data_IF_530052025458
#
_entry.id   IF_530052025458
#
_cell.length_a   1.000
_cell.length_b   1.000
_cell.length_c   1.000
_cell.angle_alpha   90.00
_cell.angle_beta   90.00
_cell.angle_gamma   90.00
#
_symmetry.space_group_name_H-M   'P 1'
#
loop_
_entity.id
_entity.type
_entity.pdbx_description
1 polymer ?
#
# COMPACT_ATOMS: atom_id res chain seq x y z
N UNK A 1 75.54 41.88 -41.92
CA UNK A 1 74.47 43.00 -42.70
C UNK A 1 73.54 43.00 -43.50
N UNK A 2 72.58 42.84 -43.24
CA UNK A 2 71.24 42.60 -44.31
C UNK A 2 71.12 41.42 -45.10
N UNK A 3 70.33 40.97 -45.69
CA UNK A 3 68.26 41.19 -45.56
C UNK A 3 67.65 40.15 -46.16
N UNK A 4 66.87 39.57 -45.56
CA UNK A 4 65.26 39.26 -46.17
C UNK A 4 65.47 37.82 -46.98
N UNK A 5 64.81 36.56 -46.58
CA UNK A 5 63.14 36.74 -47.22
C UNK A 5 63.05 35.24 -46.77
N UNK A 6 61.37 34.82 -46.47
CA UNK A 6 60.17 35.46 -46.47
C UNK A 6 58.93 33.99 -46.19
N UNK A 7 58.33 34.70 -45.43
CA UNK A 7 56.73 33.87 -45.08
C UNK A 7 56.39 32.49 -44.71
N UNK A 8 55.54 32.27 -44.23
CA UNK A 8 54.14 31.24 -43.50
C UNK A 8 54.38 30.41 -42.34
N UNK A 9 53.38 30.37 -41.35
CA UNK A 9 52.20 30.83 -41.84
C UNK A 9 51.71 31.97 -40.19
N UNK A 10 50.95 32.77 -40.41
CA UNK A 10 50.46 33.95 -39.61
C UNK A 10 49.02 34.10 -39.97
N UNK A 11 47.88 32.74 -39.90
CA UNK A 11 46.90 32.19 -39.73
C UNK A 11 46.43 31.38 -39.41
N UNK A 12 45.82 31.57 -37.87
CA UNK A 12 45.18 30.55 -36.77
C UNK A 12 44.74 31.59 -35.74
N UNK A 13 45.67 32.73 -35.14
CA UNK A 13 45.56 33.49 -33.81
C UNK A 13 43.94 34.45 -33.80
N UNK A 14 43.43 33.96 -34.75
CA UNK A 14 41.90 34.48 -34.07
C UNK A 14 41.11 33.81 -34.08
N UNK A 15 40.60 32.73 -33.18
CA UNK A 15 39.34 31.79 -33.57
C UNK A 15 39.33 30.45 -32.58
N UNK A 16 40.49 30.48 -31.65
CA UNK A 16 40.03 29.55 -30.55
C UNK A 16 40.36 30.17 -29.26
N UNK A 17 39.82 30.70 -28.70
CA UNK A 17 39.56 31.48 -27.51
C UNK A 17 38.22 31.12 -26.28
N UNK A 18 37.12 30.34 -27.24
CA UNK A 18 36.33 30.28 -26.52
C UNK A 18 36.35 28.89 -26.17
N UNK A 19 36.19 28.77 -24.78
CA UNK A 19 36.68 27.68 -23.38
C UNK A 19 35.47 26.62 -24.19
N UNK A 20 36.31 25.38 -24.68
CA UNK A 20 35.97 23.71 -25.21
C UNK A 20 34.84 23.62 -24.26
N UNK A 21 35.00 23.61 -23.22
CA UNK A 21 34.07 23.15 -22.03
C UNK A 21 32.79 23.83 -21.65
N UNK A 22 32.60 25.19 -22.47
CA UNK A 22 31.31 25.48 -22.91
C UNK A 22 30.12 24.98 -24.04
N UNK A 23 31.07 24.11 -24.98
CA UNK A 23 30.24 23.55 -25.48
C UNK A 23 30.02 21.90 -25.61
N UNK A 24 30.38 21.39 -24.36
CA UNK A 24 30.49 20.32 -23.83
C UNK A 24 29.70 19.70 -22.59
N UNK A 25 29.81 21.06 -22.21
CA UNK A 25 29.34 20.93 -21.07
C UNK A 25 27.74 20.41 -20.65
N UNK A 26 27.62 18.88 -20.49
CA UNK A 26 25.97 18.30 -20.41
C UNK A 26 26.25 18.25 -18.67
N UNK A 27 26.83 18.71 -17.89
CA UNK A 27 26.26 18.53 -16.46
C UNK A 27 24.84 19.91 -15.98
N UNK A 28 25.57 21.17 -16.24
CA UNK A 28 24.03 21.26 -16.24
C UNK A 28 23.31 21.59 -17.63
N UNK A 29 21.90 20.44 -17.72
CA UNK A 29 20.92 20.52 -18.62
C UNK A 29 19.75 21.64 -18.12
N UNK A 30 19.91 22.93 -18.67
CA UNK A 30 19.13 24.39 -18.31
C UNK A 30 17.85 24.02 -19.70
N UNK A 31 16.79 23.67 -18.75
CA UNK A 31 15.89 22.92 -19.88
C UNK A 31 15.17 24.92 -20.11
N UNK A 32 15.42 25.48 -21.67
CA UNK A 32 14.87 26.53 -22.22
C UNK A 32 13.68 26.79 -21.95
N UNK A 33 12.58 26.39 -21.51
CA UNK A 33 11.48 25.83 -21.62
C UNK A 33 10.44 26.15 -20.31
N UNK A 34 11.82 25.85 -19.24
CA UNK A 34 11.04 24.95 -17.82
C UNK A 34 12.45 25.29 -16.71
N UNK A 35 12.05 26.58 -16.14
CA UNK A 35 12.85 26.54 -15.16
C UNK A 35 12.28 26.42 -13.52
N UNK A 36 12.91 26.22 -12.63
CA UNK A 36 12.38 26.41 -11.14
C UNK A 36 11.00 27.47 -11.17
N UNK A 37 12.18 28.85 -11.18
CA UNK A 37 11.41 29.86 -11.13
C UNK A 37 10.13 29.91 -12.28
N UNK A 38 10.03 29.55 -12.91
CA UNK A 38 8.82 29.54 -13.81
C UNK A 38 7.34 28.32 -13.24
N UNK A 39 7.69 28.03 -12.05
CA UNK A 39 6.84 26.41 -11.40
C UNK A 39 6.73 27.56 -9.85
N UNK A 40 7.94 27.57 -9.26
CA UNK A 40 8.30 28.08 -7.74
C UNK A 40 7.60 29.47 -7.72
N UNK A 41 7.21 29.79 -6.44
CA UNK A 41 6.85 31.31 -6.93
C UNK A 41 5.46 31.86 -7.58
N UNK A 42 5.37 31.27 -8.48
CA UNK A 42 3.83 31.21 -9.18
C UNK A 42 2.95 31.28 -8.39
N UNK A 43 1.63 31.80 -8.13
CA UNK A 43 -0.24 31.78 -7.64
C UNK A 43 -0.69 30.59 -7.80
N UNK A 44 -0.28 29.76 -6.71
CA UNK A 44 -0.80 28.11 -6.54
C UNK A 44 -0.15 27.03 -7.49
N UNK A 45 1.34 27.94 -7.15
CA UNK A 45 2.32 26.21 -7.11
C UNK A 45 2.38 25.58 -6.17
N UNK A 46 1.99 25.68 -5.05
CA UNK A 46 2.13 24.57 -3.97
C UNK A 46 0.39 23.73 -4.34
N UNK A 47 -0.75 24.14 -4.67
CA UNK A 47 -1.95 23.30 -4.52
C UNK A 47 -1.53 22.66 -6.20
N UNK A 48 -1.03 22.58 -6.69
CA UNK A 48 -0.54 22.33 -8.18
C UNK A 48 0.77 20.75 -7.98
N UNK A 49 1.64 21.11 -7.06
CA UNK A 49 2.59 20.61 -6.55
C UNK A 49 1.70 19.57 -5.56
N UNK A 50 0.76 19.71 -4.82
CA UNK A 50 -0.18 18.79 -4.08
C UNK A 50 -0.75 17.59 -5.09
N UNK A 51 -1.41 18.42 -6.40
CA UNK A 51 -1.60 17.23 -7.08
C UNK A 51 -0.99 16.39 -7.51
N UNK A 52 0.72 17.10 -7.60
CA UNK A 52 1.69 15.96 -8.26
C UNK A 52 2.04 14.97 -7.21
N UNK A 53 1.86 15.42 -5.75
CA UNK A 53 2.03 14.65 -4.70
C UNK A 53 0.77 13.17 -4.58
N UNK A 54 -0.29 13.86 -4.96
CA UNK A 54 -1.46 12.45 -5.31
C UNK A 54 -1.00 11.79 -6.38
N UNK A 55 -0.34 12.24 -7.63
CA UNK A 55 -0.47 11.23 -8.76
C UNK A 55 0.81 10.18 -7.81
N UNK A 56 1.74 11.10 -7.50
CA UNK A 56 3.00 10.47 -6.68
C UNK A 56 2.17 8.98 -6.22
N UNK A 57 1.30 9.38 -4.82
CA UNK A 57 0.93 8.54 -3.88
C UNK A 57 0.40 7.00 -5.07
N UNK A 58 -0.26 7.51 -6.16
CA UNK A 58 -1.09 6.38 -6.83
C UNK A 58 0.25 5.59 -7.51
N UNK A 59 1.57 6.04 -7.56
CA UNK A 59 2.85 5.38 -8.32
C UNK A 59 2.82 4.62 -7.04
N UNK A 60 3.27 4.95 -5.82
CA UNK A 60 3.49 4.38 -4.76
C UNK A 60 2.94 3.29 -4.84
N UNK A 61 1.47 3.37 -4.65
CA UNK A 61 0.40 2.17 -4.74
C UNK A 61 0.61 0.97 -5.49
N UNK A 62 1.15 1.69 -6.90
CA UNK A 62 0.86 0.71 -7.92
C UNK A 62 2.05 -0.23 -7.40
N UNK A 63 3.12 0.32 -7.08
CA UNK A 63 4.62 -0.68 -6.90
C UNK A 63 3.98 -1.61 -4.99
N UNK A 64 3.58 -1.12 -4.58
CA UNK A 64 3.50 -1.65 -2.85
C UNK A 64 2.12 -2.81 -2.76
N UNK A 65 1.01 -2.23 -3.66
CA UNK A 65 0.00 -3.10 -3.60
C UNK A 65 -0.06 -4.33 -4.02
N UNK A 66 0.55 -4.27 -5.16
CA UNK A 66 0.58 -5.67 -5.84
C UNK A 66 1.10 -6.80 -5.25
N UNK A 67 2.94 -6.02 -4.83
CA UNK A 67 3.88 -7.10 -4.48
C UNK A 67 3.40 -7.42 -2.46
N UNK A 68 2.02 -6.49 -2.17
CA UNK A 68 1.71 -6.50 -0.97
C UNK A 68 0.43 -7.74 -0.76
N UNK A 69 0.06 -7.90 -1.50
CA UNK A 69 -1.29 -8.84 -2.07
C UNK A 69 -0.70 -10.21 -2.53
N UNK A 70 0.68 -9.96 -3.21
CA UNK A 70 1.26 -11.37 -3.97
C UNK A 70 1.61 -12.27 -2.94
N UNK A 71 2.52 -11.07 -1.90
CA UNK A 71 3.28 -11.88 -0.73
C UNK A 71 2.46 -12.17 0.62
N UNK A 72 0.95 -12.56 0.23
CA UNK A 72 -0.21 -12.86 1.52
C UNK A 72 -0.67 -13.64 1.11
N UNK A 73 -1.58 -14.40 1.63
CA UNK A 73 -2.61 -15.39 1.36
C UNK A 73 -3.71 -14.84 1.05
N UNK A 74 -4.20 -13.47 0.66
CA UNK A 74 -5.12 -12.86 0.12
C UNK A 74 -5.28 -13.40 -1.67
N UNK A 75 -4.14 -14.01 -2.37
CA UNK A 75 -4.78 -13.88 -3.51
C UNK A 75 -3.49 -15.34 -3.85
N UNK A 76 -3.29 -16.35 -4.78
CA UNK A 76 -2.54 -16.49 -5.82
C UNK A 76 -2.18 -16.24 -7.17
N UNK A 77 -0.70 -16.03 -7.11
CA UNK A 77 -0.74 -15.84 -8.96
C UNK A 77 -0.23 -16.80 -9.77
N UNK A 78 -1.55 -16.71 -10.47
CA UNK A 78 -1.51 -17.91 -11.48
C UNK A 78 -1.18 -17.82 -12.95
N UNK A 79 -0.39 -16.43 -13.07
CA UNK A 79 0.28 -16.21 -14.46
C UNK A 79 1.71 -15.33 -14.32
N UNK A 80 2.31 -15.84 -15.18
CA UNK A 80 4.02 -15.02 -15.46
C UNK A 80 4.04 -13.37 -15.44
N UNK A 81 2.62 -12.72 -15.14
CA UNK A 81 3.17 -11.15 -15.57
C UNK A 81 2.93 -10.36 -14.14
N UNK A 82 2.99 -10.56 -13.04
CA UNK A 82 3.64 -10.26 -11.76
C UNK A 82 4.64 -11.30 -11.45
N UNK A 83 4.86 -10.47 -10.11
CA UNK A 83 6.08 -11.10 -9.50
C UNK A 83 5.77 -12.28 -9.13
N UNK A 84 6.85 -13.64 -9.54
CA UNK A 84 6.37 -14.85 -9.29
C UNK A 84 7.31 -15.50 -7.82
N UNK A 85 8.14 -14.15 -8.02
CA UNK A 85 9.10 -15.16 -6.40
C UNK A 85 8.32 -14.17 -4.83
N UNK A 86 7.42 -13.32 -4.92
CA UNK A 86 6.68 -12.81 -4.18
C UNK A 86 5.83 -13.64 -3.40
N UNK A 87 4.68 -14.71 -4.09
CA UNK A 87 4.32 -15.59 -4.24
C UNK A 87 5.00 -16.79 -3.12
N UNK A 88 6.23 -17.19 -3.36
CA UNK A 88 6.95 -17.57 -2.37
C UNK A 88 7.41 -17.26 -1.46
N UNK A 89 7.27 -16.05 -1.25
CA UNK A 89 8.08 -14.91 -0.05
C UNK A 89 9.71 -14.89 -0.33
N UNK A 90 10.23 -15.23 -1.61
CA UNK A 90 11.52 -14.99 -2.31
C UNK A 90 11.82 -13.89 -2.93
N UNK A 91 11.88 -12.87 -1.62
CA UNK A 91 12.10 -11.80 -1.36
C UNK A 91 14.07 -11.67 -1.65
N UNK A 92 14.22 -10.69 -2.94
CA UNK A 92 15.95 -10.45 -3.46
C UNK A 92 16.05 -9.05 -3.19
N UNK A 93 17.48 -8.69 -3.24
CA UNK A 93 17.62 -6.81 -3.45
C UNK A 93 18.23 -6.80 -4.90
N UNK A 94 18.19 -7.95 -5.43
CA UNK A 94 18.32 -7.64 -6.91
C UNK A 94 16.73 -7.16 -7.87
N UNK A 95 15.71 -7.33 -6.93
CA UNK A 95 14.67 -7.73 -7.65
C UNK A 95 14.17 -5.84 -8.29
N UNK A 96 13.89 -5.92 -9.30
CA UNK A 96 13.35 -4.74 -9.71
C UNK A 96 12.10 -3.96 -8.81
N UNK A 97 11.50 -5.18 -8.48
CA UNK A 97 9.94 -4.57 -7.89
C UNK A 97 10.44 -4.00 -6.22
N UNK A 98 11.33 -4.17 -5.63
CA UNK A 98 12.10 -3.62 -4.63
C UNK A 98 12.60 -2.47 -4.82
N UNK A 99 13.35 -1.98 -5.68
CA UNK A 99 13.78 -0.93 -6.39
C UNK A 99 12.67 0.20 -6.23
N UNK A 100 11.75 -0.09 -7.51
CA UNK A 100 11.18 0.45 -7.73
C UNK A 100 9.67 1.10 -6.80
N UNK A 101 9.18 0.04 -5.70
CA UNK A 101 8.87 0.14 -4.43
C UNK A 101 9.34 0.98 -3.21
N UNK A 102 11.04 0.78 -3.23
CA UNK A 102 11.71 1.92 -1.96
C UNK A 102 11.64 3.44 -2.72
N UNK A 103 11.55 3.28 -4.15
CA UNK A 103 11.95 4.90 -5.11
C UNK A 103 10.91 4.95 -5.26
N UNK A 104 9.75 4.58 -5.32
CA UNK A 104 8.24 5.43 -5.08
C UNK A 104 7.78 6.22 -3.99
N UNK A 105 8.43 5.10 -2.64
CA UNK A 105 8.29 5.86 -1.42
C UNK A 105 8.72 6.85 -0.98
N UNK A 106 10.38 6.85 -1.33
CA UNK A 106 11.32 7.81 -0.79
C UNK A 106 10.80 9.00 -1.71
N UNK A 107 10.52 9.13 -2.85
CA UNK A 107 10.22 10.20 -3.85
C UNK A 107 9.11 10.84 -3.20
N UNK A 108 7.70 10.15 -2.90
CA UNK A 108 6.78 10.82 -1.97
C UNK A 108 7.53 11.68 -1.11
N UNK A 109 8.03 10.90 -0.36
CA UNK A 109 8.47 12.24 1.13
C UNK A 109 9.62 13.25 0.12
N UNK A 110 10.30 13.02 -0.75
CA UNK A 110 11.73 13.97 -1.02
C UNK A 110 9.89 15.20 -1.80
N UNK A 111 9.48 14.84 -2.35
CA UNK A 111 8.11 15.85 -3.18
C UNK A 111 7.46 17.12 -1.96
N UNK A 112 7.41 15.94 -0.65
CA UNK A 112 6.78 16.24 0.72
C UNK A 112 7.48 17.18 1.18
N UNK A 113 8.65 16.75 1.27
CA UNK A 113 10.12 18.35 1.68
C UNK A 113 9.72 18.75 1.25
N UNK A 114 10.19 18.70 0.16
CA UNK A 114 10.17 20.22 -0.84
C UNK A 114 8.79 20.91 -1.13
N UNK A 115 7.55 20.48 -0.98
CA UNK A 115 6.55 21.20 -0.38
C UNK A 115 6.55 22.04 0.39
N UNK A 116 6.98 21.62 1.71
CA UNK A 116 7.19 22.44 3.08
C UNK A 116 8.48 23.17 2.81
N UNK A 117 9.60 22.90 2.17
CA UNK A 117 10.50 24.07 2.45
C UNK A 117 10.66 24.86 1.36
N UNK A 118 10.47 24.67 0.07
CA UNK A 118 10.32 25.97 -1.08
C UNK A 118 8.92 25.74 -1.68
N UNK A 119 8.09 24.92 -2.16
CA UNK A 119 7.15 25.64 -2.73
C UNK A 119 5.84 26.08 -2.36
N UNK A 120 5.71 25.50 -1.00
CA UNK A 120 4.92 25.71 -0.06
C UNK A 120 5.25 27.45 0.16
N UNK A 121 6.44 27.88 1.12
CA UNK A 121 6.46 29.67 1.53
C UNK A 121 6.92 30.14 0.22
N UNK A 122 6.91 29.88 -1.23
CA UNK A 122 7.09 30.75 -1.94
C UNK A 122 5.74 30.87 -2.99
N UNK A 123 4.64 29.82 -2.30
CA UNK A 123 3.23 30.14 -3.10
C UNK A 123 2.63 31.79 -2.21
N UNK A 124 2.09 32.77 -3.13
CA UNK A 124 1.40 33.94 -2.33
C UNK A 124 0.12 33.27 -2.21
N UNK A 125 -0.49 31.90 -2.51
CA UNK A 125 -1.61 31.55 -2.01
C UNK A 125 -1.69 30.21 -0.71
N UNK A 126 -0.24 29.72 -0.14
CA UNK A 126 -0.22 28.92 0.51
C UNK A 126 -0.96 29.23 1.72
N UNK A 127 -1.43 28.14 2.44
CA UNK A 127 -2.19 28.09 3.70
C UNK A 127 -1.61 27.01 4.89
N UNK A 128 -2.31 27.12 5.20
CA UNK A 128 -2.26 25.98 6.64
C UNK A 128 -3.12 24.19 6.64
N UNK A 129 -3.68 24.52 5.66
CA UNK A 129 -4.57 23.70 4.57
C UNK A 129 -3.39 22.73 3.69
N UNK A 130 -3.57 23.61 2.90
CA UNK A 130 -1.98 23.16 2.29
C UNK A 130 -0.67 22.39 3.12
N UNK A 131 -0.24 23.16 3.61
CA UNK A 131 0.75 23.06 4.72
C UNK A 131 0.72 21.64 5.69
N UNK A 132 -0.62 21.32 5.74
CA UNK A 132 -0.89 20.03 6.36
C UNK A 132 -0.94 18.87 5.72
N UNK A 133 -1.85 19.02 4.11
CA UNK A 133 -1.22 17.87 3.51
C UNK A 133 0.01 17.82 3.28
N UNK A 134 0.90 18.42 2.92
CA UNK A 134 2.33 18.14 2.91
C UNK A 134 3.02 17.63 4.03
N UNK A 135 2.45 18.01 5.15
CA UNK A 135 2.98 17.46 6.33
C UNK A 135 2.10 15.82 6.22
N UNK A 136 0.99 15.61 6.27
CA UNK A 136 0.83 14.29 6.33
C UNK A 136 1.14 13.48 5.35
N UNK A 137 1.43 13.49 3.60
CA UNK A 137 2.31 13.06 2.91
C UNK A 137 3.88 12.67 3.33
N UNK A 138 4.24 13.67 3.56
CA UNK A 138 5.73 13.35 4.37
C UNK A 138 5.29 11.92 5.32
N UNK A 139 4.59 12.32 6.22
CA UNK A 139 3.77 11.06 7.44
C UNK A 139 3.77 9.93 6.57
N UNK A 140 2.89 9.81 5.45
CA UNK A 140 2.50 8.94 4.24
C UNK A 140 3.52 8.37 4.33
N UNK A 141 5.13 8.48 3.82
CA UNK A 141 6.04 8.32 3.22
C UNK A 141 6.87 7.29 4.58
N UNK A 142 6.65 7.95 5.40
CA UNK A 142 7.38 7.53 6.34
C UNK A 142 6.46 5.95 7.02
N UNK A 143 5.39 6.17 7.66
CA UNK A 143 3.99 5.05 7.45
C UNK A 143 4.38 3.79 6.25
N UNK A 144 4.80 4.03 5.31
CA UNK A 144 5.05 3.20 3.98
C UNK A 144 6.16 2.48 4.11
N UNK A 145 7.35 3.20 4.53
CA UNK A 145 8.98 2.88 4.94
C UNK A 145 9.03 2.05 5.72
N UNK A 146 8.08 2.10 7.49
CA UNK A 146 8.12 0.78 8.37
C UNK A 146 6.88 0.14 8.28
N UNK A 147 5.96 0.06 7.30
CA UNK A 147 5.05 -0.93 6.89
C UNK A 147 5.49 -2.11 5.90
N UNK A 148 6.59 -1.63 5.04
CA UNK A 148 7.17 -2.21 4.15
C UNK A 148 8.36 -2.93 4.58
N UNK A 149 9.31 -1.94 4.62
CA UNK A 149 10.39 -2.30 5.47
C UNK A 149 11.09 -2.43 6.60
N UNK A 150 12.10 -3.32 6.96
CA UNK A 150 12.37 -2.92 8.58
C UNK A 150 13.78 -2.08 8.65
N UNK A 151 14.22 -0.97 7.53
CA UNK A 151 14.89 -0.20 7.95
C UNK A 151 14.95 0.54 6.27
N UNK A 152 15.11 2.06 6.40
CA UNK A 152 15.16 2.57 5.21
C UNK A 152 16.00 3.89 5.12
N UNK A 153 16.55 4.59 4.46
CA UNK A 153 17.06 5.93 4.85
C UNK A 153 16.31 6.96 4.72
N UNK A 154 16.05 7.67 5.30
CA UNK A 154 15.59 9.24 5.42
C UNK A 154 15.81 10.42 4.10
N UNK A 155 16.63 10.27 3.92
CA UNK A 155 17.87 11.39 3.01
C UNK A 155 18.40 11.14 1.81
N UNK A 156 18.48 11.23 0.28
CA UNK A 156 19.94 10.77 -0.14
C UNK A 156 20.94 10.16 0.38
N UNK A 157 21.25 9.40 -0.16
CA UNK A 157 22.89 8.51 0.57
C UNK A 157 22.87 8.35 2.28
N UNK A 158 21.67 8.71 2.85
CA UNK A 158 21.39 8.70 4.38
C UNK A 158 22.22 7.27 5.36
N UNK A 159 21.69 7.11 6.25
CA UNK A 159 21.77 6.24 7.38
C UNK A 159 20.75 5.62 7.19
N UNK A 160 20.35 4.55 6.70
CA UNK A 160 19.26 3.63 7.11
C UNK A 160 18.94 3.33 8.63
N UNK A 161 17.35 4.22 8.61
CA UNK A 161 16.55 4.08 10.10
C UNK A 161 15.57 3.00 9.96
N UNK A 162 15.69 2.68 11.26
CA UNK A 162 14.34 1.14 11.53
C UNK A 162 12.86 1.55 11.46
N UNK A 163 12.08 0.36 11.01
CA UNK A 163 11.09 0.64 10.74
C UNK A 163 9.98 1.47 12.18
N UNK A 164 10.59 0.83 13.57
CA UNK A 164 10.36 2.02 14.82
C UNK A 164 10.44 3.12 14.48
N UNK A 165 11.61 3.72 13.92
CA UNK A 165 11.98 4.76 13.79
C UNK A 165 10.78 5.76 12.50
N UNK A 166 10.87 4.85 11.56
CA UNK A 166 10.05 5.94 10.57
C UNK A 166 8.80 5.66 10.94
N UNK A 167 8.11 4.78 12.06
CA UNK A 167 6.56 5.04 12.46
C UNK A 167 6.38 6.37 13.42
N UNK A 168 7.30 6.66 14.67
CA UNK A 168 8.05 7.74 15.15
C UNK A 168 7.51 9.02 14.51
N UNK A 169 8.97 8.95 13.20
CA UNK A 169 8.45 10.03 12.00
C UNK A 169 7.54 9.84 11.72
N UNK A 170 6.30 9.36 10.83
CA UNK A 170 5.36 9.68 10.56
C UNK A 170 4.29 10.35 11.86
N UNK A 171 3.92 9.58 13.00
CA UNK A 171 3.62 10.48 13.97
C UNK A 171 4.02 11.76 14.17
N UNK A 172 5.27 12.06 14.11
CA UNK A 172 5.46 13.81 14.27
C UNK A 172 4.84 14.55 12.92
N UNK A 173 4.97 14.16 11.97
CA UNK A 173 4.54 14.67 10.75
C UNK A 173 3.01 14.66 10.47
N UNK A 174 2.24 13.37 11.13
CA UNK A 174 1.10 13.39 11.55
C UNK A 174 0.34 14.90 12.30
N UNK A 175 1.26 14.42 13.55
CA UNK A 175 0.77 15.70 14.83
C UNK A 175 1.23 17.49 14.00
N UNK A 176 2.21 17.49 13.49
CA UNK A 176 1.68 19.07 12.55
C UNK A 176 0.64 18.98 11.90
N UNK A 177 0.22 17.95 10.62
CA UNK A 177 -0.41 18.13 10.00
C UNK A 177 -2.11 18.35 10.74
N UNK A 178 -2.27 17.59 11.87
CA UNK A 178 -3.09 17.96 12.96
C UNK A 178 -3.28 19.40 13.52
N UNK A 179 -2.41 19.53 14.22
CA UNK A 179 -1.94 20.74 14.43
C UNK A 179 -2.17 22.15 13.69
N UNK A 180 -1.82 22.05 12.42
CA UNK A 180 -2.50 22.78 11.20
C UNK A 180 -4.01 22.82 10.72
N UNK A 181 -4.44 21.65 10.60
CA UNK A 181 -6.00 20.88 10.13
C UNK A 181 -6.24 20.16 10.69
N UNK A 182 -7.14 19.48 11.19
CA UNK A 182 -7.27 18.09 11.90
C UNK A 182 -8.65 17.68 11.01
N UNK A 183 -8.13 16.63 10.31
CA UNK A 183 -9.20 15.94 9.38
C UNK A 183 -8.63 14.40 10.13
N UNK A 184 -10.10 13.87 10.04
CA UNK A 184 -10.24 12.05 10.55
C UNK A 184 -8.62 11.28 10.09
N UNK A 185 -8.71 11.11 8.98
CA UNK A 185 -7.65 10.29 8.07
C UNK A 185 -5.91 10.62 8.47
N UNK A 186 -5.81 11.80 8.79
CA UNK A 186 -4.99 12.36 9.84
C UNK A 186 -4.48 11.46 10.50
N UNK A 187 -5.78 11.70 11.74
CA UNK A 187 -5.75 10.54 13.28
C UNK A 187 -5.89 9.65 12.86
N UNK A 188 -6.58 8.80 11.85
CA UNK A 188 -6.39 7.10 11.68
C UNK A 188 -4.82 6.66 11.08
N UNK A 189 -4.36 7.76 10.09
CA UNK A 189 -2.56 7.30 10.08
C UNK A 189 -1.96 7.41 10.98
N UNK A 190 -2.21 8.47 12.00
CA UNK A 190 -1.41 8.42 13.30
C UNK A 190 -1.66 6.83 14.20
N UNK A 191 -3.09 7.12 14.08
CA UNK A 191 -3.40 5.57 14.87
C UNK A 191 -3.01 4.21 14.68
N UNK A 192 -3.07 4.10 12.80
CA UNK A 192 -2.20 2.52 12.55
C UNK A 192 -0.47 2.73 12.72
N UNK A 193 -0.11 3.84 12.64
CA UNK A 193 1.40 4.20 13.39
C UNK A 193 1.54 4.05 14.75
N UNK A 194 0.86 4.10 15.45
CA UNK A 194 0.86 3.87 16.92
C UNK A 194 -0.03 2.34 17.33
N UNK A 195 -0.36 1.48 16.31
CA UNK A 195 -1.16 0.32 16.06
C UNK A 195 0.35 -0.50 15.42
N UNK A 196 1.05 -0.08 15.20
CA UNK A 196 2.02 -1.09 14.71
C UNK A 196 3.17 -1.14 15.60
N UNK A 197 3.13 0.29 16.53
CA UNK A 197 4.03 0.13 17.83
C UNK A 197 3.76 -0.54 19.13
N UNK A 198 2.56 -1.04 19.07
CA UNK A 198 1.91 -1.57 20.23
C UNK A 198 1.18 -0.59 21.51
N UNK A 199 1.36 0.51 20.33
CA UNK A 199 1.22 1.99 21.22
C UNK A 199 -0.18 1.87 21.74
N UNK A 200 -1.11 0.65 22.14
CA UNK A 200 -2.61 0.37 22.19
C UNK A 200 -3.31 1.97 23.30
N UNK A 201 -2.71 2.69 24.09
CA UNK A 201 -3.54 4.02 24.46
C UNK A 201 -3.68 5.04 23.56
N UNK A 202 -2.53 5.33 22.88
CA UNK A 202 -2.29 6.41 21.89
C UNK A 202 -3.02 6.03 20.43
N UNK A 203 -3.05 4.25 19.96
CA UNK A 203 -3.67 4.10 18.77
C UNK A 203 -5.20 4.50 19.29
N UNK A 204 -5.92 4.22 20.24
CA UNK A 204 -7.59 3.98 20.94
C UNK A 204 -7.76 5.30 20.90
N UNK A 205 -6.89 6.16 21.31
CA UNK A 205 -7.01 7.75 21.57
C UNK A 205 -7.17 8.39 19.91
N UNK A 206 -6.41 8.11 19.00
CA UNK A 206 -6.30 8.76 17.77
C UNK A 206 -7.45 8.05 16.95
N UNK A 207 -7.80 6.72 17.13
CA UNK A 207 -8.67 6.31 16.37
C UNK A 207 -10.36 6.79 17.23
N UNK A 208 -10.35 6.80 17.91
CA UNK A 208 -11.39 7.70 18.67
C UNK A 208 -11.51 8.83 18.41
N UNK A 209 -10.16 9.88 18.16
CA UNK A 209 -10.76 11.12 17.51
C UNK A 209 -10.99 11.10 15.99
N UNK A 210 -10.54 10.00 15.13
CA UNK A 210 -10.50 9.91 13.67
C UNK A 210 -11.97 10.11 13.38
N UNK A 211 -13.17 8.84 14.21
CA UNK A 211 -14.83 8.88 14.49
C UNK A 211 -15.21 9.69 14.87
N UNK A 212 -14.92 10.55 15.95
CA UNK A 212 -15.56 11.72 16.21
C UNK A 212 -15.73 12.54 14.95
N UNK A 213 -14.73 12.90 14.43
CA UNK A 213 -14.67 13.88 13.33
C UNK A 213 -15.91 13.41 12.26
N UNK A 214 -15.58 12.20 11.91
CA UNK A 214 -16.60 11.62 11.11
C UNK A 214 -16.55 9.57 10.99
N UNK A 215 -17.57 9.53 11.05
CA UNK A 215 -17.90 7.47 11.46
C UNK A 215 -17.39 7.28 9.83
N UNK A 216 -17.29 8.00 9.23
CA UNK A 216 -17.78 7.26 7.82
C UNK A 216 -17.01 7.63 6.32
N UNK A 217 -15.94 8.44 7.37
CA UNK A 217 -15.03 8.84 6.08
C UNK A 217 -13.95 7.96 5.35
N UNK A 218 -13.88 8.10 4.17
CA UNK A 218 -12.92 7.23 3.03
C UNK A 218 -11.74 7.82 2.52
N UNK A 219 -10.73 8.25 2.63
CA UNK A 219 -9.40 8.84 1.90
C UNK A 219 -8.73 7.46 0.78
N UNK A 220 -8.83 8.02 -0.16
CA UNK A 220 -8.58 6.84 -1.34
C UNK A 220 -7.65 7.73 -2.57
N UNK A 221 -7.35 7.01 -3.58
CA UNK A 221 -5.50 7.18 -3.88
C UNK A 221 -7.07 7.07 -5.05
N UNK A 222 -6.41 8.14 -6.00
CA UNK A 222 -6.91 8.58 -7.35
C UNK A 222 -6.26 8.31 -8.97
N UNK A 223 -6.76 7.23 -9.46
CA UNK A 223 -6.23 6.70 -10.56
C UNK A 223 -6.48 7.57 -12.45
N UNK A 224 -5.89 7.76 -13.04
CA UNK A 224 -6.54 8.76 -14.29
C UNK A 224 -5.88 7.89 -15.51
N UNK A 225 -7.32 6.89 -15.81
CA UNK A 225 -6.80 5.51 -17.21
C UNK A 225 -6.42 6.45 -18.58
N UNK A 226 -6.69 7.61 -18.51
CA UNK A 226 -6.58 8.29 -20.05
C UNK A 226 -5.06 9.11 -19.93
N UNK A 227 -4.67 9.24 -18.68
CA UNK A 227 -3.35 10.19 -18.84
C UNK A 227 -1.88 9.36 -17.76
N UNK A 228 -2.34 8.84 -16.81
CA UNK A 228 -1.27 7.87 -15.72
C UNK A 228 -1.96 8.52 -14.64
N UNK A 229 -1.28 8.03 -13.57
CA UNK A 229 -1.61 6.66 -13.45
C UNK A 229 -2.57 5.67 -13.82
N UNK A 230 -2.42 4.74 -14.38
CA UNK A 230 -3.48 3.61 -14.19
C UNK A 230 -3.58 2.60 -13.06
N UNK A 231 -4.39 1.97 -12.67
CA UNK A 231 -4.31 0.96 -11.62
C UNK A 231 -4.09 0.11 -12.18
N UNK A 232 -3.01 -0.45 -11.74
CA UNK A 232 -2.14 -2.13 -11.68
C UNK A 232 -2.76 -2.95 -11.36
N UNK A 233 -3.55 -2.97 -10.31
CA UNK A 233 -4.36 -3.82 -9.37
C UNK A 233 -5.47 -4.01 -9.96
N UNK A 234 -6.49 -3.04 -11.08
CA UNK A 234 -7.41 -3.03 -11.40
C UNK A 234 -7.19 -4.15 -12.86
N UNK A 235 -6.13 -3.74 -13.15
CA UNK A 235 -5.32 -4.28 -14.89
C UNK A 235 -5.23 -6.00 -13.85
N UNK A 236 -4.92 -6.41 -12.85
CA UNK A 236 -5.10 -7.91 -12.43
C UNK A 236 -6.11 -8.36 -12.22
N UNK A 237 -7.07 -7.75 -11.48
CA UNK A 237 -8.18 -8.34 -10.80
C UNK A 237 -9.27 -8.01 -12.11
N UNK A 238 -9.22 -7.21 -13.14
CA UNK A 238 -10.58 -7.48 -14.03
C UNK A 238 -10.30 -7.00 -15.21
N UNK A 239 -9.70 -6.07 -15.62
CA UNK A 239 -9.39 -5.53 -17.04
C UNK A 239 -8.56 -6.32 -18.05
N UNK A 240 -8.32 -6.99 -17.82
CA UNK A 240 -7.19 -7.98 -18.98
C UNK A 240 -8.26 -9.33 -19.11
N UNK A 241 -9.30 -9.75 -19.07
CA UNK A 241 -10.04 -10.41 -19.41
C UNK A 241 -10.10 -11.91 -19.28
N UNK A 242 -9.64 -12.88 -20.00
CA UNK A 242 -9.38 -14.48 -19.73
C UNK A 242 -7.95 -14.33 -19.64
N UNK A 243 -7.66 -13.37 -18.66
CA UNK A 243 -6.54 -14.14 -18.12
C UNK A 243 -6.91 -13.69 -16.21
N UNK A 244 -7.28 -14.56 -15.79
CA UNK A 244 -7.52 -14.32 -14.32
C UNK A 244 -6.12 -14.64 -13.26
N UNK A 245 -5.64 -13.37 -13.61
CA UNK A 245 -4.12 -13.84 -13.15
C UNK A 245 -3.78 -13.29 -11.54
N UNK A 246 -4.73 -13.17 -10.61
CA UNK A 246 -4.54 -13.07 -9.30
C UNK A 246 -6.06 -13.97 -8.92
N UNK A 247 -6.09 -14.99 -8.31
CA UNK A 247 -7.75 -15.78 -8.02
C UNK A 247 -7.18 -15.67 -6.50
N UNK A 248 -8.49 -15.25 -5.93
CA UNK A 248 -8.43 -15.02 -4.67
C UNK A 248 -8.48 -16.36 -3.65
N UNK A 249 -8.46 -16.28 -2.35
CA UNK A 249 -8.60 -17.87 -1.76
C UNK A 249 -10.31 -17.94 -1.47
N UNK A 250 -10.53 -19.17 -1.48
CA UNK A 250 -12.40 -19.53 -1.76
C UNK A 250 -13.25 -18.67 -0.28
N UNK A 251 -12.35 -18.05 0.96
CA UNK A 251 -12.72 -17.90 1.94
C UNK A 251 -12.96 -16.49 1.96
N UNK A 252 -12.60 -15.55 0.15
CA UNK A 252 -12.49 -14.05 0.60
C UNK A 252 -13.03 -13.85 -1.42
N UNK A 253 -13.80 -14.79 -1.88
CA UNK A 253 -14.20 -14.93 -3.49
C UNK A 253 -15.37 -13.72 -3.74
N UNK A 254 -16.18 -14.04 -2.85
CA UNK A 254 -17.29 -12.99 -2.49
C UNK A 254 -17.07 -11.51 -2.76
N UNK A 255 -15.47 -11.32 -2.52
CA UNK A 255 -14.99 -9.78 -2.55
C UNK A 255 -13.89 -9.36 -3.56
N UNK A 256 -14.03 -10.18 -4.41
CA UNK A 256 -13.35 -10.21 -5.80
C UNK A 256 -14.04 -10.04 -6.66
N UNK A 257 -13.64 -9.37 -8.33
CA UNK A 257 -13.08 -8.44 -8.05
C UNK A 257 -13.13 -6.64 -7.22
N UNK A 258 -12.87 -6.42 -6.50
CA UNK A 258 -12.86 -5.43 -5.53
C UNK A 258 -12.44 -3.82 -6.93
N UNK A 259 -11.37 -4.30 -7.41
CA UNK A 259 -11.40 -3.01 -8.60
C UNK A 259 -11.89 -3.79 -9.73
N UNK A 260 -12.94 -3.10 -10.32
CA UNK A 260 -13.30 -3.44 -11.49
C UNK A 260 -13.52 -1.84 -12.34
N UNK A 261 -14.14 -2.28 -13.65
CA UNK A 261 -14.07 -0.84 -14.43
C UNK A 261 -15.32 0.29 -14.12
N UNK A 262 -14.60 1.16 -13.95
CA UNK A 262 -15.40 2.24 -13.60
C UNK A 262 -15.54 3.56 -15.33
N UNK A 263 -14.56 3.61 -15.98
CA UNK A 263 -14.51 4.61 -17.05
C UNK A 263 -13.42 4.64 -17.88
N UNK A 264 -13.20 4.87 -19.22
CA UNK A 264 -12.24 4.45 -20.16
C UNK A 264 -11.26 6.27 -19.75
N UNK A 265 -11.35 6.41 -18.48
CA UNK A 265 -10.55 8.07 -18.16
C UNK A 265 -10.68 8.05 -16.42
N UNK A 266 -11.14 7.38 -15.97
CA UNK A 266 -10.95 6.56 -14.63
C UNK A 266 -10.99 5.13 -13.95
N UNK A 267 -9.58 4.51 -14.00
CA UNK A 267 -9.81 3.74 -12.97
C UNK A 267 -10.29 3.43 -11.48
N UNK A 268 -10.91 2.28 -10.73
CA UNK A 268 -11.05 1.93 -9.67
C UNK A 268 -10.34 2.69 -8.50
N UNK A 269 -10.72 3.88 -7.43
CA UNK A 269 -9.87 3.97 -6.52
C UNK A 269 -9.18 3.07 -5.73
N UNK A 270 -7.90 3.32 -5.24
CA UNK A 270 -7.48 2.38 -3.75
C UNK A 270 -8.06 3.21 -2.77
N UNK A 271 -8.83 2.11 -1.74
CA UNK A 271 -8.98 2.93 -0.13
C UNK A 271 -8.11 2.00 0.53
N UNK A 272 -7.11 3.85 1.42
CA UNK A 272 -6.02 3.58 1.78
C UNK A 272 -6.04 4.03 3.29
N UNK A 273 -6.95 4.44 3.49
CA UNK A 273 -7.05 5.24 4.91
C UNK A 273 -9.15 5.73 5.09
N UNK A 274 -9.88 4.23 5.83
CA UNK A 274 -10.75 4.38 5.87
C UNK A 274 -11.75 4.03 7.26
N UNK A 275 -12.69 4.48 7.76
CA UNK A 275 -13.22 4.49 9.11
C UNK A 275 -12.96 2.99 9.66
N UNK A 276 -13.61 1.92 9.13
CA UNK A 276 -13.21 0.51 9.34
C UNK A 276 -11.93 0.37 10.33
N UNK A 277 -10.81 0.90 9.95
CA UNK A 277 -9.62 0.52 10.80
C UNK A 277 -9.54 0.76 11.77
N UNK A 278 -10.23 2.36 11.90
CA UNK A 278 -10.28 2.39 13.58
C UNK A 278 -11.33 1.91 14.06
N UNK A 279 -12.80 1.18 13.92
CA UNK A 279 -13.20 0.21 14.43
C UNK A 279 -12.54 -1.25 15.08
N UNK A 280 -12.00 -1.64 14.26
CA UNK A 280 -11.04 -3.11 13.99
C UNK A 280 -9.81 -2.59 14.91
N UNK A 281 -9.19 -1.19 15.13
CA UNK A 281 -8.31 -1.09 16.23
C UNK A 281 -8.70 -1.05 17.59
N UNK A 282 -10.17 -0.44 17.64
CA UNK A 282 -10.92 -0.35 18.71
C UNK A 282 -11.15 -1.89 19.45
N UNK A 283 -11.91 -2.41 18.62
CA UNK A 283 -12.20 -3.89 18.65
C UNK A 283 -11.42 -4.49 19.83
N UNK A 284 -9.80 -4.76 18.94
CA UNK A 284 -8.70 -5.90 19.40
C UNK A 284 -8.25 -4.54 20.52
N UNK A 285 -8.43 -3.80 20.85
CA UNK A 285 -7.73 -3.22 22.27
C UNK A 285 -8.86 -3.43 23.25
N UNK A 286 -9.63 -3.29 22.88
CA UNK A 286 -10.85 -4.13 23.66
C UNK A 286 -10.90 -5.32 24.33
N UNK A 287 -10.65 -6.06 22.96
CA UNK A 287 -10.10 -7.11 23.48
C UNK A 287 -9.32 -7.74 24.26
N UNK A 288 -8.31 -7.49 23.92
CA UNK A 288 -6.79 -7.22 25.16
C UNK A 288 -7.16 -6.68 26.45
N UNK A 289 -8.19 -5.53 26.94
CA UNK A 289 -8.71 -5.26 27.75
C UNK A 289 -9.65 -5.69 28.84
N UNK A 290 -9.62 -7.17 28.27
CA UNK A 290 -11.10 -7.87 28.00
C UNK A 290 -12.78 -7.53 28.57
N UNK A 291 -13.20 -6.65 27.63
CA UNK A 291 -14.14 -5.74 27.67
C UNK A 291 -14.77 -6.14 26.50
N UNK A 292 -14.98 -7.32 26.20
CA UNK A 292 -15.84 -8.03 24.68
C UNK A 292 -16.95 -7.20 24.81
N UNK A 293 -17.58 -5.89 25.98
CA UNK A 293 -18.68 -5.87 25.73
C UNK A 293 -18.64 -4.64 24.81
N UNK A 294 -17.71 -3.68 25.21
CA UNK A 294 -17.43 -2.43 24.20
C UNK A 294 -16.65 -3.57 22.55
N UNK A 295 -15.73 -4.41 22.67
CA UNK A 295 -15.26 -4.95 21.32
C UNK A 295 -16.51 -5.29 20.36
N UNK A 296 -17.50 -5.89 21.22
CA UNK A 296 -18.90 -6.69 20.16
C UNK A 296 -19.26 -4.50 19.58
N UNK A 297 -19.90 -3.80 20.89
CA UNK A 297 -20.04 -2.52 20.17
C UNK A 297 -19.24 -1.64 18.80
N UNK A 298 -17.95 -2.01 18.81
CA UNK A 298 -17.38 -1.57 17.86
C UNK A 298 -17.92 -2.45 16.63
N UNK A 299 -17.44 -3.14 16.85
CA UNK A 299 -18.12 -4.27 15.37
C UNK A 299 -19.18 -4.33 14.70
N UNK A 300 -20.14 -3.75 15.63
CA UNK A 300 -21.48 -3.69 15.26
C UNK A 300 -21.57 -2.34 14.53
N UNK A 301 -20.84 -1.00 14.99
CA UNK A 301 -20.67 -0.43 14.20
C UNK A 301 -19.90 -0.44 12.88
N UNK A 302 -19.38 -1.17 13.17
CA UNK A 302 -18.15 -1.56 12.15
C UNK A 302 -19.24 -2.16 11.14
N UNK A 303 -20.10 -3.27 11.07
CA UNK A 303 -21.32 -4.09 10.09
C UNK A 303 -22.56 -2.84 9.92
N UNK A 304 -22.34 -1.89 10.69
CA UNK A 304 -23.50 -1.25 10.42
C UNK A 304 -23.00 0.30 9.61
N UNK A 305 -21.81 0.37 9.31
CA UNK A 305 -20.72 1.50 8.30
C UNK A 305 -20.61 0.31 7.15
N UNK A 306 -20.06 -1.49 6.72
CA UNK A 306 -20.25 -1.87 6.17
C UNK A 306 -21.47 -1.40 5.10
N UNK A 307 -22.75 -2.12 5.86
CA UNK A 307 -23.72 -1.96 5.06
C UNK A 307 -24.31 -0.45 4.80
N UNK A 308 -23.23 0.30 4.88
CA UNK A 308 -23.56 1.91 4.18
C UNK A 308 -22.56 2.27 2.59
N UNK A 309 -21.43 1.09 2.61
CA UNK A 309 -20.27 1.05 1.33
C UNK A 309 -20.82 0.63 0.22
N UNK A 310 -20.27 1.20 -0.84
CA UNK A 310 -20.63 0.50 -2.43
C UNK A 310 -20.10 -0.86 -2.70
N UNK A 311 -21.92 -1.06 -2.78
CA UNK A 311 -21.54 -2.54 -3.62
C UNK A 311 -21.84 -2.54 -5.48
N UNK A 312 -21.06 -3.18 -5.95
CA UNK A 312 -21.10 -2.53 -7.66
C UNK A 312 -21.57 -4.02 -8.45
N UNK A 313 -22.73 -4.05 -9.23
CA UNK A 313 -23.37 -4.81 -9.95
C UNK A 313 -22.08 -5.09 -11.27
N UNK A 314 -21.43 -5.86 -11.64
CA UNK A 314 -20.90 -6.12 -12.55
C UNK A 314 -20.99 -7.45 -13.28
N UNK A 315 -20.76 -7.26 -14.78
CA UNK A 315 -20.19 -8.61 -15.36
C UNK A 315 -18.63 -9.61 -15.27
N UNK A 316 -18.91 -10.12 -14.76
CA UNK A 316 -17.91 -11.22 -14.78
C UNK A 316 -17.91 -12.16 -15.09
N UNK A 317 -18.45 -12.65 -15.79
CA UNK A 317 -18.52 -13.95 -16.49
C UNK A 317 -17.65 -14.67 -17.65
N UNK A 318 -16.66 -13.37 -17.52
CA UNK A 318 -14.89 -13.84 -18.55
C UNK A 318 -13.89 -14.09 -17.70
N UNK A 319 -14.27 -13.90 -16.54
CA UNK A 319 -13.46 -14.49 -15.18
C UNK A 319 -13.74 -16.18 -14.69
N UNK A 320 -12.96 -16.91 -15.15
CA UNK A 320 -13.71 -18.75 -15.75
C UNK A 320 -13.06 -19.78 -14.15
N UNK A 321 -11.91 -19.20 -13.35
CA UNK A 321 -11.15 -20.00 -12.39
C UNK A 321 -10.40 -20.60 -13.13
N UNK A 322 -10.24 -21.25 -14.20
CA UNK A 322 -9.92 -22.23 -15.00
C UNK A 322 -8.25 -21.91 -15.35
N UNK A 323 -7.80 -20.94 -15.41
CA UNK A 323 -6.20 -20.75 -15.63
C UNK A 323 -5.59 -21.62 -14.92
N UNK A 324 -4.24 -22.53 -15.32
CA UNK A 324 -3.30 -23.50 -14.59
C UNK A 324 -4.34 -24.94 -14.90
N UNK A 325 -5.67 -25.01 -14.35
CA UNK A 325 -5.92 -26.15 -14.10
C UNK A 325 -7.64 -26.01 -14.24
N UNK A 326 -8.52 -25.85 -14.94
CA UNK A 326 -9.81 -26.20 -15.55
C UNK A 326 -10.62 -26.81 -14.65
N UNK A 327 -11.24 -25.77 -13.83
CA UNK A 327 -12.51 -26.71 -12.95
C UNK A 327 -11.60 -26.81 -11.38
N UNK A 328 -10.87 -26.12 -10.97
CA UNK A 328 -9.69 -26.71 -9.91
C UNK A 328 -9.54 -25.72 -8.59
N UNK A 329 -10.88 -24.56 -9.23
CA UNK A 329 -11.16 -23.95 -7.98
C UNK A 329 -12.39 -23.50 -7.85
N UNK A 330 -13.50 -23.49 -6.81
CA UNK A 330 -14.64 -23.67 -6.70
C UNK A 330 -15.34 -21.83 -7.83
N UNK A 331 -16.41 -21.95 -8.36
CA UNK A 331 -16.95 -21.55 -8.91
C UNK A 331 -18.87 -21.42 -9.05
N UNK A 332 -19.40 -21.63 -8.02
CA UNK A 332 -20.77 -21.52 -7.81
C UNK A 332 -21.29 -21.21 -6.70
N UNK A 333 -22.57 -20.88 -6.58
CA UNK A 333 -22.90 -20.71 -4.88
C UNK A 333 -23.25 -21.39 -4.18
N UNK A 334 -23.24 -22.48 -4.16
CA UNK A 334 -23.85 -23.53 -3.37
C UNK A 334 -22.66 -24.44 -2.84
N UNK A 335 -21.18 -23.74 -3.02
CA UNK A 335 -20.01 -24.32 -2.44
C UNK A 335 -19.70 -23.74 -0.90
N UNK A 336 -19.94 -24.47 -0.10
CA UNK A 336 -19.31 -24.46 1.32
C UNK A 336 -17.90 -24.66 1.56
N UNK A 337 -17.52 -23.76 1.86
CA UNK A 337 -16.41 -23.16 2.29
C UNK A 337 -15.80 -22.87 3.49
N UNK A 338 -14.91 -24.06 4.16
CA UNK A 338 -14.58 -23.86 5.77
C UNK A 338 -15.96 -24.32 6.58
N UNK A 339 -16.68 -24.49 5.94
CA UNK A 339 -18.20 -25.02 6.64
C UNK A 339 -18.98 -23.90 6.66
N UNK A 340 -18.88 -22.57 6.15
CA UNK A 340 -19.64 -21.50 5.52
C UNK A 340 -20.05 -21.77 4.28
N UNK A 341 -21.16 -20.93 4.11
CA UNK A 341 -22.08 -20.76 2.72
C UNK A 341 -21.84 -19.32 2.48
N UNK A 342 -21.81 -19.18 0.93
CA UNK A 342 -21.82 -17.85 0.16
C UNK A 342 -20.64 -16.81 0.23
N UNK A 343 -19.58 -17.70 0.28
CA UNK A 343 -18.13 -16.85 0.33
C UNK A 343 -17.62 -17.20 -1.28
N UNK A 344 -18.16 -18.01 -2.34
CA UNK A 344 -18.17 -17.93 -3.69
C UNK A 344 -18.98 -17.42 -4.25
N UNK A 345 -19.29 -16.76 -5.71
CA UNK A 345 -20.15 -16.59 -6.38
C UNK A 345 -20.00 -16.94 -7.61
N UNK A 346 -21.14 -17.41 -8.02
CA UNK A 346 -21.49 -18.08 -9.43
C UNK A 346 -21.40 -16.85 -10.04
N UNK A 347 -20.37 -16.55 -10.66
CA UNK A 347 -19.91 -15.52 -12.40
C UNK A 347 -20.23 -16.07 -13.48
N UNK A 348 -21.07 -17.47 -13.72
CA UNK A 348 -21.51 -17.85 -14.71
C UNK A 348 -22.84 -17.40 -15.29
N UNK A 349 -23.96 -17.27 -13.94
CA UNK A 349 -25.14 -16.94 -13.90
C UNK A 349 -25.59 -16.06 -14.39
N UNK A 350 -25.20 -14.50 -14.32
CA UNK A 350 -25.40 -13.54 -14.53
C UNK A 350 -24.36 -12.02 -14.30
N UNK A 351 -24.82 -11.17 -13.89
CA UNK A 351 -24.04 -9.85 -12.91
C UNK A 351 -24.16 -10.46 -12.03
N UNK A 352 -22.72 -10.45 -10.70
CA UNK A 352 -22.47 -10.56 -9.67
C UNK A 352 -22.21 -8.86 -8.53
N UNK A 353 -22.66 -9.14 -7.54
CA UNK A 353 -23.10 -7.58 -6.56
C UNK A 353 -21.10 -8.27 -6.10
N UNK A 354 -20.68 -7.09 -6.16
CA UNK A 354 -19.26 -7.32 -5.48
C UNK A 354 -18.77 -5.71 -4.76
N UNK A 355 -18.74 -5.77 -3.06
CA UNK A 355 -18.12 -4.54 -2.77
C UNK A 355 -16.99 -3.82 -2.88
N UNK A 356 -16.91 -2.80 -3.44
CA UNK A 356 -15.70 -2.18 -3.70
C UNK A 356 -14.76 -1.42 -2.45
N UNK A 357 -15.62 -0.91 -1.66
CA UNK A 357 -14.94 -0.46 -0.70
C UNK A 357 -14.49 -1.21 0.71
N UNK A 358 -15.60 -1.81 1.45
CA UNK A 358 -15.73 -3.04 2.28
C UNK A 358 -16.79 -3.86 2.06
N UNK A 359 -16.39 -5.11 2.42
CA UNK A 359 -17.32 -5.76 2.77
C UNK A 359 -16.64 -6.99 3.87
N UNK A 360 -17.50 -8.03 4.10
CA UNK A 360 -17.21 -9.39 5.64
C UNK A 360 -18.28 -9.70 5.11
N UNK A 361 -18.02 -11.38 5.73
CA UNK A 361 -18.34 -12.15 6.14
C UNK A 361 -18.96 -12.35 7.34
N UNK A 362 -18.38 -11.34 8.40
CA UNK A 362 -19.10 -11.62 9.45
C UNK A 362 -20.46 -10.65 9.67
N UNK A 363 -21.17 -11.89 10.65
CA UNK A 363 -22.54 -11.67 10.74
C UNK A 363 -22.96 -11.05 12.40
N UNK A 364 -24.35 -10.11 12.31
CA UNK A 364 -24.82 -9.73 13.60
C UNK A 364 -24.58 -10.92 14.22
N UNK A 365 -25.15 -12.20 14.27
CA UNK A 365 -24.87 -13.33 15.11
C UNK A 365 -23.70 -13.54 15.18
N UNK A 366 -22.65 -13.41 14.53
CA UNK A 366 -21.14 -13.77 14.77
C UNK A 366 -20.49 -12.73 16.37
N UNK A 367 -21.37 -11.72 16.09
CA UNK A 367 -20.20 -9.93 17.15
C UNK A 367 -21.28 -10.63 17.83
N UNK A 368 -22.55 -10.79 18.30
CA UNK A 368 -23.35 -12.15 18.94
C UNK A 368 -22.76 -12.98 19.63
N UNK A 369 -22.09 -13.78 19.18
CA UNK A 369 -21.54 -15.49 20.05
C UNK A 369 -20.07 -15.27 20.60
N UNK A 370 -19.44 -13.77 19.76
CA UNK A 370 -18.06 -14.15 20.02
C UNK A 370 -18.04 -13.79 21.39
N UNK A 371 -16.55 -14.12 21.93
CA UNK A 371 -16.10 -14.26 23.49
C UNK A 371 -15.11 -13.57 23.23
N UNK A 372 -14.58 -13.39 24.41
CA UNK A 372 -12.79 -12.87 24.63
C UNK A 372 -11.82 -13.99 24.93
N UNK A 373 -11.76 -14.74 23.56
CA UNK A 373 -10.42 -15.64 23.72
C UNK A 373 -9.87 -15.99 22.21
N UNK A 374 -9.25 -16.80 22.16
CA UNK A 374 -8.38 -16.78 20.60
C UNK A 374 -9.34 -16.87 19.48
N UNK A 375 -10.32 -17.30 19.57
CA UNK A 375 -11.38 -17.32 18.48
C UNK A 375 -12.29 -16.09 18.22
N UNK A 376 -12.30 -15.63 19.13
CA UNK A 376 -12.86 -14.18 18.75
C UNK A 376 -12.17 -12.98 18.24
N UNK A 377 -10.38 -13.39 18.75
CA UNK A 377 -9.48 -12.75 17.70
C UNK A 377 -9.50 -12.98 16.65
N UNK A 378 -9.22 -14.53 16.50
CA UNK A 378 -9.33 -14.86 15.03
C UNK A 378 -10.39 -14.60 14.21
N UNK A 379 -11.82 -14.21 14.51
CA UNK A 379 -13.08 -13.66 13.84
C UNK A 379 -12.37 -12.19 13.75
N UNK A 380 -11.76 -11.67 14.14
CA UNK A 380 -11.64 -10.19 14.50
C UNK A 380 -10.10 -10.21 13.54
N UNK A 381 -9.22 -10.77 12.86
CA UNK A 381 -8.25 -10.72 12.47
C UNK A 381 -8.92 -11.22 10.52
N UNK A 382 -10.07 -12.24 10.79
CA UNK A 382 -10.62 -12.47 9.44
C UNK A 382 -11.27 -11.22 9.03
N UNK A 383 -12.01 -10.93 10.04
CA UNK A 383 -12.63 -9.40 9.82
C UNK A 383 -11.81 -8.86 8.65
N UNK A 384 -10.79 -8.15 9.63
CA UNK A 384 -9.56 -7.62 9.16
C UNK A 384 -9.33 -7.63 7.61
N UNK A 385 -9.27 -8.74 7.39
CA UNK A 385 -8.39 -9.53 6.24
C UNK A 385 -9.32 -9.08 5.34
N UNK A 386 -10.46 -9.39 5.25
CA UNK A 386 -11.65 -9.22 4.38
C UNK A 386 -12.20 -7.47 4.14
N UNK A 387 -12.03 -6.90 5.52
CA UNK A 387 -12.26 -5.40 5.09
C UNK A 387 -10.93 -4.98 3.94
N UNK A 388 -9.72 -5.61 4.18
CA UNK A 388 -8.71 -5.01 3.67
C UNK A 388 -8.12 -5.49 2.63
N UNK A 389 -9.17 -6.69 2.09
CA UNK A 389 -8.32 -7.55 0.93
C UNK A 389 -8.37 -6.19 -0.44
N UNK A 390 -6.96 -6.49 -0.95
CA UNK A 390 -6.92 -5.64 -1.72
C UNK A 390 -6.56 -4.03 -1.69
N UNK A 391 -6.02 -3.95 -0.64
CA UNK A 391 -5.29 -2.69 0.33
C UNK A 391 -3.97 -2.79 1.13
N UNK A 392 -3.28 -4.04 0.34
CA UNK A 392 -1.76 -3.66 1.03
C UNK A 392 -1.60 -4.12 2.46
N UNK A 393 -2.28 -4.14 3.43
CA UNK A 393 -2.15 -4.69 4.77
C UNK A 393 -1.87 -5.90 5.06
N UNK A 394 -2.61 -6.70 4.60
CA UNK A 394 -2.26 -8.53 5.08
C UNK A 394 -0.57 -8.76 4.99
N UNK A 395 -0.23 -7.82 4.24
CA UNK A 395 1.43 -8.68 4.07
C UNK A 395 1.97 -7.96 5.64
N UNK A 396 1.35 -6.81 5.78
CA UNK A 396 1.99 -6.03 7.33
C UNK A 396 1.37 -6.46 8.44
N UNK A 397 0.11 -6.99 8.47
CA UNK A 397 -0.22 -7.61 9.17
C UNK A 397 0.21 -9.37 9.61
N UNK A 398 1.05 -10.04 8.24
CA UNK A 398 1.74 -10.96 9.12
C UNK A 398 3.28 -10.96 9.29
N UNK A 399 3.55 -9.52 9.46
CA UNK A 399 5.22 -9.10 9.73
C UNK A 399 5.95 -9.01 8.84
N UNK A 400 5.85 -9.11 7.74
CA UNK A 400 6.62 -9.72 6.73
C UNK A 400 7.17 -8.35 6.11
N UNK A 401 8.61 -8.26 6.10
CA UNK A 401 9.10 -6.84 5.16
C UNK A 401 10.28 -7.32 4.42
N UNK A 402 10.06 -6.17 3.30
CA UNK A 402 11.15 -6.02 2.01
C UNK A 402 12.28 -5.41 2.03
N UNK A 403 13.18 -5.67 1.50
CA UNK A 403 14.57 -5.19 1.49
C UNK A 403 14.91 -4.11 0.64
N UNK A 404 15.88 -3.68 0.97
CA UNK A 404 16.89 -2.00 0.54
C UNK A 404 17.26 -3.00 -0.84
N UNK A 405 16.97 -2.15 -2.02
CA UNK A 405 17.45 -2.22 -3.47
C UNK A 405 19.01 -2.52 -3.49
N UNK A 406 19.36 -3.20 -4.13
CA UNK A 406 20.85 -3.46 -5.04
C UNK A 406 21.57 -1.67 -5.31
N UNK A 407 20.87 -1.02 -6.01
CA UNK A 407 21.31 -0.26 -6.56
C UNK A 407 21.70 1.22 -5.16
N UNK A 408 20.63 1.49 -3.82
CA UNK A 408 20.91 2.06 -2.97
C UNK A 408 22.00 1.19 -2.23
N UNK A 409 22.29 0.16 -1.87
CA UNK A 409 23.38 -0.91 -1.49
C UNK A 409 24.58 -0.29 -2.04
N UNK A 410 24.32 -0.42 -3.46
CA UNK A 410 25.82 -0.14 -4.66
C UNK A 410 26.26 1.71 -4.52
N UNK A 411 25.40 2.38 -4.15
CA UNK A 411 25.05 3.56 -4.15
C UNK A 411 25.54 4.52 -2.66
N UNK A 412 25.11 4.13 -1.56
CA UNK A 412 24.88 4.46 -0.37
C UNK A 412 26.29 3.82 0.70
N UNK A 413 27.56 4.79 0.82
CA UNK A 413 28.42 3.92 1.70
C UNK A 413 28.10 3.61 2.89
N UNK A 414 26.84 3.75 3.90
CA UNK A 414 26.30 3.66 4.41
C UNK A 414 25.56 2.21 4.62
N UNK A 415 25.83 1.23 3.71
CA UNK A 415 25.05 0.15 4.14
C UNK A 415 25.63 -0.97 2.84
N UNK A 416 25.87 -2.11 3.65
CA UNK A 416 26.34 -3.50 3.20
C UNK A 416 25.42 -4.37 2.78
N UNK A 417 25.43 -5.57 2.26
CA UNK A 417 24.89 -6.77 1.63
C UNK A 417 24.83 -7.61 3.02
N UNK A 418 23.95 -7.63 3.76
CA UNK A 418 23.73 -8.55 5.17
C UNK A 418 23.28 -7.30 6.80
N UNK A 419 23.37 -5.45 5.80
CA UNK A 419 23.02 -5.41 6.74
C UNK A 419 21.04 -5.13 7.28
N UNK A 420 20.91 -4.15 8.67
CA UNK A 420 19.31 -4.45 8.68
C UNK A 420 18.84 -3.33 7.62
N UNK A 421 17.62 -3.60 6.93
CA UNK A 421 17.11 -3.68 5.67
C UNK A 421 17.54 -4.49 4.75
N UNK A 422 18.71 -4.95 4.46
CA UNK A 422 19.14 -5.67 3.40
C UNK A 422 18.43 -7.18 3.17
N UNK A 423 18.06 -7.69 4.29
CA UNK A 423 17.52 -8.99 4.65
C UNK A 423 16.31 -8.81 4.91
N UNK A 424 15.47 -10.15 4.49
CA UNK A 424 13.77 -9.96 4.32
C UNK A 424 13.83 -10.13 5.94
N UNK A 425 12.74 -9.47 6.41
CA UNK A 425 11.99 -10.09 7.80
C UNK A 425 10.94 -11.40 7.42
N UNK A 426 11.00 -11.65 7.45
CA UNK A 426 10.01 -13.32 7.18
C UNK A 426 9.45 -13.98 8.52
N UNK A 427 8.15 -13.86 9.41
CA UNK A 427 8.76 -14.41 10.76
C UNK A 427 8.13 -15.68 10.80
N UNK A 428 9.10 -16.54 11.34
CA UNK A 428 9.74 -17.97 11.36
C UNK A 428 8.51 -18.92 11.50
N UNK A 429 7.24 -18.48 12.01
CA UNK A 429 6.09 -19.47 11.92
C UNK A 429 5.33 -18.86 10.46
N UNK A 430 4.98 -17.74 9.61
CA UNK A 430 4.71 -17.56 8.19
C UNK A 430 5.96 -18.68 7.62
N UNK A 431 7.27 -18.53 7.64
CA UNK A 431 8.43 -18.81 7.13
C UNK A 431 8.47 -20.19 6.89
N UNK A 432 7.37 -21.21 7.90
CA UNK A 432 7.56 -22.65 7.91
C UNK A 432 5.74 -22.79 7.09
N UNK A 433 4.92 -21.74 6.70
CA UNK A 433 3.85 -22.40 6.45
C UNK A 433 4.30 -21.86 4.35
N UNK A 434 4.66 -21.56 4.21
CA UNK A 434 4.63 -20.20 2.74
C UNK A 434 4.02 -21.34 1.78
N UNK A 435 4.66 -22.45 1.44
CA UNK A 435 3.58 -23.15 0.60
C UNK A 435 2.19 -23.83 0.89
N UNK A 436 2.06 -23.36 1.71
CA UNK A 436 0.51 -23.69 2.15
C UNK A 436 -0.25 -21.71 2.48
N UNK A 437 0.11 -20.72 2.28
CA UNK A 437 -0.40 -19.69 1.87
C UNK A 437 -1.59 -19.68 1.32
N UNK A 438 -1.77 -20.21 0.01
CA UNK A 438 -3.09 -20.15 -0.84
C UNK A 438 -3.24 -21.20 -0.97
N UNK A 439 -2.87 -22.55 -0.52
CA UNK A 439 -3.28 -23.43 -1.07
C UNK A 439 -4.62 -24.08 -0.73
N UNK A 440 -5.56 -24.95 -0.87
CA UNK A 440 -7.01 -25.38 -0.77
C UNK A 440 -6.86 -26.81 -1.59
N UNK A 441 -7.61 -27.63 -0.94
CA UNK A 441 -8.31 -28.70 -1.23
C UNK A 441 -9.94 -28.85 -1.93
N UNK A 442 -9.70 -28.68 -2.43
CA UNK A 442 -11.05 -28.60 -3.67
C UNK A 442 -10.75 -30.03 -4.28
N UNK A 443 -11.98 -30.45 -4.66
CA UNK A 443 -12.62 -31.34 -5.92
C UNK A 443 -13.47 -31.47 -6.87
N UNK A 444 -13.03 -31.04 -8.35
CA UNK A 444 -14.09 -30.05 -9.04
C UNK A 444 -15.49 -31.33 -9.15
N UNK A 445 -16.39 -30.12 -9.31
CA UNK A 445 -17.84 -30.48 -9.35
C UNK A 445 -18.20 -31.11 -7.24
N UNK A 446 -17.90 -31.06 -6.21
CA UNK A 446 -18.36 -30.85 -5.04
C UNK A 446 -18.34 -29.68 -4.77
N UNK A 447 -19.75 -29.84 -3.53
CA UNK A 447 -20.17 -28.55 -3.00
C UNK A 447 -19.51 -27.75 -1.68
N UNK A 448 -18.10 -28.40 -1.26
CA UNK A 448 -17.18 -28.51 -0.58
C UNK A 448 -15.70 -28.07 -0.86
N UNK A 449 -15.14 -27.22 0.04
CA UNK A 449 -13.44 -26.52 -0.62
C UNK A 449 -13.08 -26.14 1.02
N UNK A 450 -12.23 -26.43 1.16
CA UNK A 450 -11.25 -26.32 2.09
C UNK A 450 -10.09 -25.60 1.82
N UNK A 451 -9.55 -24.58 2.76
CA UNK A 451 -8.05 -23.79 2.73
C UNK A 451 -6.93 -24.69 4.00
N UNK A 452 -5.97 -24.95 3.33
CA UNK A 452 -4.97 -25.99 3.97
C UNK A 452 -4.60 -25.05 5.73
N UNK A 453 -4.56 -24.26 5.95
CA UNK A 453 -4.32 -23.43 6.66
C UNK A 453 -5.64 -22.78 6.95
N UNK A 454 -5.61 -22.00 8.30
CA UNK A 454 -6.56 -20.72 8.10
C UNK A 454 -5.25 -19.98 9.05
N UNK A 455 -4.73 -19.27 8.30
CA UNK A 455 -3.42 -18.12 8.31
C UNK A 455 -4.07 -17.39 9.85
N UNK A 456 -5.42 -17.16 9.72
CA UNK A 456 -6.06 -15.92 10.98
C UNK A 456 -5.34 -16.50 12.16
N UNK A 457 -5.97 -17.89 12.77
CA UNK A 457 -5.26 -18.95 13.57
C UNK A 457 -4.25 -19.23 13.83
N UNK A 458 -3.46 -18.65 12.62
CA UNK A 458 -1.67 -19.33 12.48
C UNK A 458 -1.00 -17.72 13.44
N UNK A 459 -1.70 -16.43 12.66
CA UNK A 459 -1.53 -14.97 13.64
C UNK A 459 -1.50 -14.82 15.12
N UNK A 460 -3.00 -15.60 15.28
CA UNK A 460 -3.35 -15.70 16.91
C UNK A 460 -2.76 -16.29 17.36
N UNK A 461 -1.99 -18.15 16.72
CA UNK A 461 -1.11 -18.72 17.57
C UNK A 461 -0.14 -18.33 17.82
N UNK A 462 0.33 -16.86 17.64
CA UNK A 462 1.56 -16.15 17.77
C UNK A 462 1.63 -15.02 18.21
N UNK A 463 0.58 -14.88 18.49
CA UNK A 463 0.11 -13.32 19.24
C UNK A 463 1.35 -12.73 20.45
N UNK A 464 1.90 -13.67 20.91
CA UNK A 464 2.70 -12.74 21.91
C UNK A 464 4.43 -12.51 21.28
N UNK A 465 3.94 -12.57 19.75
CA UNK A 465 5.25 -12.29 19.15
C UNK A 465 5.54 -10.88 18.83
N UNK A 466 6.49 -9.63 18.87
CA UNK A 466 6.00 -8.47 18.61
C UNK A 466 6.41 -8.23 16.82
N UNK A 467 5.83 -8.93 16.15
CA UNK A 467 5.79 -9.50 14.41
C UNK A 467 4.06 -9.22 14.13
N UNK A 468 3.55 -9.90 14.78
CA UNK A 468 1.93 -9.63 14.84
C UNK A 468 0.85 -9.28 15.97
N UNK A 469 -0.18 -9.06 15.67
CA UNK A 469 -0.83 -8.82 16.92
C UNK A 469 -0.74 -7.70 17.73
N UNK A 470 -0.42 -6.44 17.38
CA UNK A 470 0.21 -5.73 18.07
C UNK A 470 -0.08 -5.25 19.65
N UNK A 471 -0.88 -5.66 20.38
CA UNK A 471 -1.61 -5.36 21.21
C UNK A 471 -1.63 -6.41 22.50
N UNK A 472 -1.48 -7.82 22.61
CA UNK A 472 -1.56 -8.98 23.12
C UNK A 472 -0.37 -9.51 23.49
#
# INVERSE_FOLDING_TARGET
MKKLIIFSLTILAFGCTGDFEQVVDFKDVENPNLSEESVVGQPNSASIWLTGLERQLGLVFNETLVLAELGSDNYVNTQTFFNQFMDGLEIQITDPDMRDTQRQIQRLRELAVFGLEAVGPGDPNYNSEIEAEFNFFEGLSYLFSAMYFSALPQEPVGVPVTSEQHYQNAIVAFDAALALNAKPEYHLAKARANYYLGNKSAAVTAASAALTLSGDFDRVVLFDEANGPSNTFENALYQRATFDDLQPLPTLDFLDPKYSFLSTSQDAPVHYLKAEEAYLILAEANLSDNDIVAARANLTSLLDLIDTREVRTINDNIEQRSQVAEGSRPDSDDIVVNGRSGLVLDRQSDLVDVPSVSGTSLTAADVTAMQDDDAGLSLLYRTRQEVFIAEGLRFVDMGVKLVIDENEILLNENINEGDLGTVPVIPSFIAAIVGDLDAINYVPGSGVATTVIDLNDILVANKTSASVVPFE
#
